data_IF_275965546926
#
_entry.id   IF_275965546926
#
_cell.length_a   1.000
_cell.length_b   1.000
_cell.length_c   1.000
_cell.angle_alpha   90.00
_cell.angle_beta   90.00
_cell.angle_gamma   90.00
#
_symmetry.space_group_name_H-M   'P 1'
#
loop_
_entity.id
_entity.type
_entity.pdbx_description
1 polymer ?
#
# COMPACT_ATOMS: atom_id res chain seq x y z
N UNK A 1 39.96 46.34 -18.65
CA UNK A 1 39.95 44.99 -19.03
C UNK A 1 38.83 44.09 -17.76
N UNK A 2 38.32 43.45 -17.59
CA UNK A 2 36.67 43.18 -19.28
C UNK A 2 35.28 42.99 -18.07
N UNK A 3 34.17 43.82 -18.12
CA UNK A 3 32.89 43.78 -18.75
C UNK A 3 32.25 41.78 -19.41
N UNK A 4 31.50 41.67 -18.99
CA UNK A 4 30.97 40.30 -19.90
C UNK A 4 30.91 39.28 -18.65
N UNK A 5 29.59 38.51 -18.38
CA UNK A 5 28.65 38.59 -18.85
C UNK A 5 27.32 37.85 -17.65
N UNK A 6 26.28 38.78 -16.74
CA UNK A 6 24.88 39.20 -16.96
C UNK A 6 24.21 38.06 -17.92
N UNK A 7 23.39 37.29 -17.15
CA UNK A 7 21.69 36.19 -17.73
C UNK A 7 22.11 34.90 -17.50
N UNK A 8 21.40 34.38 -16.71
CA UNK A 8 20.34 32.99 -17.16
C UNK A 8 20.94 31.58 -17.93
N UNK A 9 21.02 30.77 -16.80
CA UNK A 9 20.03 29.52 -17.12
C UNK A 9 19.95 28.51 -15.89
N UNK A 10 18.36 28.98 -14.86
CA UNK A 10 17.39 28.52 -15.36
C UNK A 10 17.81 26.60 -14.95
N UNK A 11 16.80 25.91 -14.35
CA UNK A 11 16.22 24.79 -14.28
C UNK A 11 16.89 23.66 -13.14
N UNK A 12 17.18 24.21 -12.06
CA UNK A 12 16.73 23.06 -11.00
C UNK A 12 15.60 23.44 -9.90
N UNK A 13 14.52 24.20 -10.22
CA UNK A 13 13.16 23.59 -9.76
C UNK A 13 13.28 21.72 -9.60
N UNK A 14 13.97 21.69 -8.47
CA UNK A 14 13.60 19.97 -8.14
C UNK A 14 12.13 20.10 -7.91
N UNK A 15 11.01 20.12 -9.34
CA UNK A 15 9.47 20.29 -8.74
C UNK A 15 9.72 18.82 -8.17
N UNK A 16 9.51 19.01 -6.72
CA UNK A 16 8.89 18.34 -5.62
C UNK A 16 7.40 18.75 -6.15
N UNK A 17 7.12 17.67 -7.19
CA UNK A 17 5.91 17.38 -7.70
C UNK A 17 4.88 17.11 -6.14
N UNK A 18 4.27 18.68 -6.30
CA UNK A 18 3.46 18.41 -4.52
C UNK A 18 2.10 17.50 -5.09
N UNK A 19 2.69 16.20 -4.34
CA UNK A 19 1.60 15.30 -4.29
C UNK A 19 0.38 15.36 -3.27
N UNK A 20 -0.77 15.49 -3.82
CA UNK A 20 -1.97 16.17 -3.36
C UNK A 20 -2.42 14.33 -2.29
N UNK A 21 -2.73 14.32 -1.20
CA UNK A 21 -2.77 13.48 -0.38
C UNK A 21 -4.65 13.44 0.36
N UNK A 22 -4.64 12.28 -0.25
CA UNK A 22 -6.41 11.91 -0.63
C UNK A 22 -6.87 10.64 0.91
N UNK A 23 -7.99 10.63 1.36
CA UNK A 23 -8.28 9.48 2.45
C UNK A 23 -8.29 8.43 1.57
N UNK A 24 -8.20 7.56 2.11
CA UNK A 24 -8.25 6.22 1.51
C UNK A 24 -9.40 5.52 1.66
N UNK A 25 -10.30 6.04 2.49
CA UNK A 25 -11.94 5.00 2.46
C UNK A 25 -12.66 6.08 1.26
N UNK A 26 -12.05 7.36 0.33
CA UNK A 26 -12.35 7.62 -0.84
C UNK A 26 -12.65 6.25 -2.35
N UNK A 27 -11.97 5.41 -1.88
CA UNK A 27 -11.56 4.81 -2.52
C UNK A 27 -11.63 3.05 -2.29
N UNK A 28 -11.61 2.75 -0.84
CA UNK A 28 -11.43 1.78 -0.51
C UNK A 28 -13.42 1.22 0.72
N UNK A 29 -14.40 0.86 0.30
CA UNK A 29 -15.44 0.88 0.67
C UNK A 29 -15.20 -0.90 1.39
N UNK A 30 -16.26 -1.09 2.02
CA UNK A 30 -16.89 -2.67 2.49
C UNK A 30 -16.37 -3.79 1.56
N UNK A 31 -16.89 -3.42 0.48
CA UNK A 31 -16.99 -4.30 -0.36
C UNK A 31 -15.66 -4.83 -0.88
N UNK A 32 -14.77 -3.36 -1.30
CA UNK A 32 -12.86 -3.47 -1.53
C UNK A 32 -12.23 -3.99 -0.36
N UNK A 33 -12.63 -3.58 1.19
CA UNK A 33 -12.00 -4.55 2.68
C UNK A 33 -12.17 -5.86 2.33
N UNK A 34 -13.02 -6.42 2.48
CA UNK A 34 -13.31 -7.56 2.43
C UNK A 34 -12.80 -8.42 1.18
N UNK A 35 -12.88 -8.25 0.04
CA UNK A 35 -11.81 -8.46 -1.18
C UNK A 35 -10.69 -8.79 -1.10
N UNK A 36 -9.92 -7.57 0.16
CA UNK A 36 -8.59 -7.27 0.04
C UNK A 36 -7.94 -8.55 1.44
N UNK A 37 -9.21 -8.86 1.99
CA UNK A 37 -9.00 -9.62 3.43
C UNK A 37 -8.66 -11.06 2.81
N UNK A 38 -9.77 -11.53 1.94
CA UNK A 38 -9.75 -12.96 1.22
C UNK A 38 -8.49 -13.17 0.46
N UNK A 39 -7.99 -11.88 -0.29
CA UNK A 39 -6.83 -12.32 -1.10
C UNK A 39 -5.76 -12.45 -0.20
N UNK A 40 -5.34 -11.51 1.36
CA UNK A 40 -4.54 -11.51 2.07
C UNK A 40 -4.60 -13.01 2.95
N UNK A 41 -5.15 -13.87 3.03
CA UNK A 41 -5.74 -15.26 3.31
C UNK A 41 -5.23 -15.95 2.44
N UNK A 42 -5.52 -15.94 1.19
CA UNK A 42 -5.50 -16.90 0.89
C UNK A 42 -3.76 -17.03 0.16
N UNK A 43 -3.12 -15.55 0.19
CA UNK A 43 -1.82 -15.44 -0.23
C UNK A 43 -0.60 -15.54 1.04
N UNK A 44 -1.41 -15.51 2.19
CA UNK A 44 -0.17 -16.28 3.51
C UNK A 44 -0.68 -17.50 3.49
N UNK A 45 -1.57 -18.07 3.40
CA UNK A 45 -2.03 -19.69 3.45
C UNK A 45 -1.47 -19.51 5.23
N UNK A 46 -2.00 -18.45 5.84
CA UNK A 46 -1.73 -18.52 7.16
C UNK A 46 -2.93 -18.26 8.33
N UNK A 47 -4.16 -19.35 7.92
CA UNK A 47 -5.19 -19.39 8.63
C UNK A 47 -6.38 -18.58 8.23
N UNK A 48 -7.11 -18.30 8.62
CA UNK A 48 -8.35 -17.46 8.06
C UNK A 48 -8.46 -16.45 9.17
N UNK A 49 -9.25 -15.57 8.40
CA UNK A 49 -9.42 -14.07 9.13
C UNK A 49 -11.03 -14.52 9.62
N UNK A 50 -11.15 -13.95 10.95
CA UNK A 50 -12.37 -13.89 11.56
C UNK A 50 -13.36 -12.79 11.03
N UNK A 51 -14.64 -13.60 10.51
CA UNK A 51 -15.43 -13.08 9.80
C UNK A 51 -16.40 -11.99 10.90
N UNK A 52 -16.39 -12.42 12.10
CA UNK A 52 -16.79 -12.07 13.27
C UNK A 52 -16.28 -10.64 13.78
N UNK A 53 -14.85 -10.63 13.80
CA UNK A 53 -13.62 -9.46 13.97
C UNK A 53 -13.85 -8.47 13.20
N UNK A 54 -14.15 -6.81 13.80
CA UNK A 54 -14.40 -5.88 13.03
C UNK A 54 -12.66 -6.02 12.57
N UNK A 55 -13.14 -5.68 10.96
CA UNK A 55 -11.86 -5.47 10.13
C UNK A 55 -11.64 -3.96 9.58
N UNK A 56 -10.81 -3.17 9.86
CA UNK A 56 -10.76 -1.92 9.54
C UNK A 56 -9.65 -1.62 8.56
N UNK A 57 -9.31 -0.65 7.78
CA UNK A 57 -8.45 -0.22 6.70
C UNK A 57 -8.66 1.36 6.99
N UNK A 58 -7.75 2.18 7.28
CA UNK A 58 -7.60 3.74 7.07
C UNK A 58 -6.33 4.07 7.11
N UNK A 59 -6.31 5.08 6.47
CA UNK A 59 -4.75 6.12 5.80
C UNK A 59 -5.01 6.98 4.70
N UNK A 60 -3.96 7.27 4.14
CA UNK A 60 -4.13 8.09 2.76
C UNK A 60 -3.62 7.17 1.56
N UNK A 61 -3.67 7.97 0.88
CA UNK A 61 -2.93 7.81 -0.50
C UNK A 61 -2.61 9.48 -1.20
N UNK A 62 -1.60 9.25 -2.16
CA UNK A 62 -1.19 10.48 -2.66
C UNK A 62 -0.73 10.40 -3.97
N UNK A 63 -1.87 11.02 -4.85
CA UNK A 63 -1.74 11.06 -6.21
C UNK A 63 -0.65 12.61 -6.66
N UNK A 64 0.12 12.46 -7.75
CA UNK A 64 0.88 13.72 -8.02
C UNK A 64 -0.52 14.36 -9.29
N UNK A 65 0.37 15.32 -9.78
CA UNK A 65 -0.54 16.42 -10.45
C UNK A 65 -0.83 15.89 -11.92
N UNK A 66 -0.41 14.76 -12.00
CA UNK A 66 -1.18 13.77 -13.79
C UNK A 66 -1.97 13.11 -12.76
N UNK A 67 -3.04 12.88 -11.98
CA UNK A 67 -3.44 11.94 -11.37
C UNK A 67 -2.90 10.81 -11.20
N UNK A 68 -1.40 10.47 -10.71
CA UNK A 68 -0.93 8.91 -10.72
C UNK A 68 -0.45 8.86 -9.18
N UNK A 69 -1.01 7.69 -8.81
CA UNK A 69 -0.47 6.87 -7.69
C UNK A 69 0.97 6.90 -7.48
N UNK A 70 0.97 7.98 -6.37
CA UNK A 70 2.70 8.10 -6.10
C UNK A 70 3.20 7.40 -4.59
N UNK A 71 1.74 7.43 -3.95
CA UNK A 71 2.17 7.27 -2.37
C UNK A 71 1.07 5.99 -2.06
N UNK A 72 1.18 5.67 -0.53
CA UNK A 72 0.32 4.77 0.03
C UNK A 72 0.29 5.02 1.51
N UNK A 73 -0.24 5.52 2.23
CA UNK A 73 -0.07 5.28 4.14
C UNK A 73 -1.11 4.74 4.56
N UNK A 74 -0.81 3.52 5.24
CA UNK A 74 -1.88 2.96 5.83
C UNK A 74 -1.52 2.86 6.85
N UNK A 75 -2.14 3.64 8.29
CA UNK A 75 -2.26 3.76 9.38
C UNK A 75 -2.37 2.76 10.35
N UNK A 76 -4.06 2.60 9.86
CA UNK A 76 -3.95 1.34 10.83
C UNK A 76 -5.08 0.27 9.96
N UNK A 77 -4.35 -0.45 10.26
CA UNK A 77 -5.08 -2.38 9.15
C UNK A 77 -5.07 -3.20 10.64
N UNK A 78 -6.93 -3.20 11.15
CA UNK A 78 -6.71 -4.20 11.96
C UNK A 78 -7.71 -5.42 11.46
N UNK A 79 -7.45 -6.58 11.88
CA UNK A 79 -7.77 -8.04 11.75
C UNK A 79 -7.62 -8.75 12.88
N UNK A 80 -8.05 -9.95 12.54
CA UNK A 80 -8.09 -10.98 13.40
C UNK A 80 -7.66 -12.07 12.40
N UNK A 81 -6.41 -13.01 12.59
CA UNK A 81 -6.86 -14.27 12.14
C UNK A 81 -6.63 -15.28 13.17
N UNK A 82 -7.15 -16.96 12.89
CA UNK A 82 -7.58 -17.80 13.56
C UNK A 82 -6.46 -18.89 12.38
N UNK A 83 -6.48 -19.91 13.18
CA UNK A 83 -5.65 -21.05 12.97
C UNK A 83 -4.24 -20.89 12.32
N UNK A 84 -3.45 -19.76 12.51
CA UNK A 84 -2.22 -19.73 12.87
C UNK A 84 -1.42 -21.06 12.97
N UNK A 85 -0.31 -21.60 11.59
CA UNK A 85 0.15 -22.52 11.89
C UNK A 85 0.95 -23.19 13.40
N UNK A 86 1.03 -24.16 14.19
CA UNK A 86 0.89 -24.79 14.79
C UNK A 86 -0.19 -24.40 16.44
N UNK A 87 -1.13 -24.44 15.65
CA UNK A 87 -2.93 -24.57 16.86
C UNK A 87 -2.37 -22.96 17.72
N UNK A 88 -1.62 -22.16 17.56
CA UNK A 88 -1.56 -21.25 18.35
C UNK A 88 -2.88 -20.54 18.88
N UNK A 89 -3.70 -20.37 18.41
CA UNK A 89 -5.35 -19.76 18.80
C UNK A 89 -5.65 -18.61 18.12
N UNK A 90 -6.35 -17.95 18.14
CA UNK A 90 -6.13 -16.46 17.69
C UNK A 90 -5.60 -15.27 17.37
N UNK A 91 -4.71 -14.82 16.78
CA UNK A 91 -4.28 -13.46 16.54
C UNK A 91 -5.15 -12.58 16.09
N UNK A 92 -5.01 -11.44 16.58
CA UNK A 92 -5.58 -10.13 16.66
C UNK A 92 -4.08 -9.20 16.42
N UNK A 93 -4.43 -8.25 15.48
CA UNK A 93 -3.77 -7.01 15.21
C UNK A 93 -4.00 -6.16 14.55
N UNK A 94 -3.41 -4.84 14.73
CA UNK A 94 -3.48 -3.42 14.16
C UNK A 94 -1.89 -3.20 13.43
N UNK A 95 -1.62 -3.22 12.23
CA UNK A 95 -0.61 -2.68 11.92
C UNK A 95 -0.50 -1.47 10.92
N UNK A 96 0.60 -1.21 10.55
CA UNK A 96 0.53 0.05 9.24
C UNK A 96 1.70 -0.73 8.29
N UNK A 97 1.29 -0.09 7.31
CA UNK A 97 1.94 -0.14 5.89
C UNK A 97 2.22 1.41 5.27
N UNK A 98 3.26 1.57 4.73
CA UNK A 98 3.43 3.01 3.63
C UNK A 98 4.69 2.33 2.49
N UNK A 99 3.90 2.75 0.95
CA UNK A 99 4.60 2.67 0.14
C UNK A 99 4.76 3.71 -0.58
N UNK A 100 6.25 3.68 -1.80
CA UNK A 100 6.17 4.83 -2.40
C UNK A 100 5.94 3.87 -4.06
N UNK A 101 5.54 5.05 -5.05
CA UNK A 101 5.50 4.40 -5.95
C UNK A 101 6.24 5.76 -7.12
N UNK A 102 6.93 5.14 -7.94
CA UNK A 102 7.24 6.03 -9.44
C UNK A 102 6.09 5.99 -10.93
N UNK A 103 5.49 7.49 -10.29
CA UNK A 103 4.46 8.07 -10.92
C UNK A 103 3.88 7.01 -11.57
N UNK A 104 2.85 6.52 -10.65
CA UNK A 104 2.29 5.49 -11.39
C UNK A 104 2.12 4.08 -11.12
N UNK A 105 3.36 4.01 -11.14
CA UNK A 105 3.66 2.28 -11.93
C UNK A 105 3.66 1.31 -10.81
N UNK A 106 2.56 1.49 -10.21
CA UNK A 106 1.94 0.53 -8.97
C UNK A 106 2.53 -0.72 -8.96
N UNK A 107 3.05 -1.47 -9.77
CA UNK A 107 4.15 -2.51 -9.98
C UNK A 107 5.41 -2.71 -9.63
N UNK A 108 5.67 -1.28 -9.45
CA UNK A 108 7.41 -1.21 -9.02
C UNK A 108 7.39 -0.23 -7.67
N UNK A 109 7.04 -0.89 -6.29
CA UNK A 109 7.66 -0.12 -5.37
C UNK A 109 8.85 -0.11 -5.20
N UNK A 110 9.13 1.29 -5.10
CA UNK A 110 10.43 1.96 -5.04
C UNK A 110 10.97 1.86 -3.30
N UNK A 111 9.75 2.32 -2.61
CA UNK A 111 10.23 2.14 -0.88
C UNK A 111 8.71 2.03 -0.06
N UNK A 112 9.04 1.00 0.89
CA UNK A 112 7.55 0.17 1.55
C UNK A 112 8.36 -0.14 2.73
N UNK A 113 7.66 0.33 3.83
CA UNK A 113 7.81 -0.05 5.28
C UNK A 113 6.36 -0.87 5.93
N UNK A 114 6.48 -1.67 6.69
CA UNK A 114 5.53 -2.06 7.23
C UNK A 114 5.97 -2.20 8.34
N UNK A 115 5.01 -2.30 9.90
CA UNK A 115 4.99 -2.97 11.06
C UNK A 115 3.30 -2.71 11.92
N UNK A 116 4.38 -3.72 12.79
CA UNK A 116 2.72 -4.09 14.10
C UNK A 116 2.55 -2.91 14.87
N UNK A 117 1.57 -2.52 15.23
CA UNK A 117 1.11 -1.17 16.07
C UNK A 117 0.99 -2.18 17.30
N UNK A 118 -0.12 -2.81 17.27
CA UNK A 118 -0.26 -3.82 18.55
C UNK A 118 -0.94 -5.15 17.78
N UNK A 119 -0.78 -6.22 19.04
CA UNK A 119 -1.08 -7.18 18.55
C UNK A 119 -1.09 -8.55 19.85
N UNK A 120 -2.05 -9.38 19.61
CA UNK A 120 -2.64 -10.15 20.73
C UNK A 120 -2.81 -11.62 20.36
N UNK A 121 -2.09 -12.88 20.88
CA UNK A 121 -1.25 -12.53 21.52
C UNK A 121 0.21 -11.68 21.61
N UNK A 122 0.82 -10.91 22.48
CA UNK A 122 1.85 -10.58 22.23
C UNK A 122 3.28 -10.65 21.11
N UNK A 123 3.53 -11.85 22.24
CA UNK A 123 4.66 -13.06 21.73
C UNK A 123 4.76 -13.41 20.11
N UNK A 124 3.75 -13.20 19.55
CA UNK A 124 3.35 -13.24 18.11
C UNK A 124 3.67 -12.38 17.21
N UNK A 125 4.02 -11.09 17.80
CA UNK A 125 4.24 -9.94 17.27
C UNK A 125 5.64 -9.82 16.33
N UNK A 126 6.26 -10.31 16.84
CA UNK A 126 8.10 -10.77 15.76
C UNK A 126 7.55 -11.55 14.87
N UNK A 127 6.95 -12.91 15.35
CA UNK A 127 7.04 -13.59 13.80
C UNK A 127 5.93 -12.93 12.86
N UNK A 128 5.20 -12.43 13.24
CA UNK A 128 4.25 -11.77 12.33
C UNK A 128 4.77 -10.59 11.66
N UNK A 129 5.34 -9.54 12.52
CA UNK A 129 5.95 -9.02 12.03
C UNK A 129 7.65 -9.18 10.91
N UNK A 130 7.90 -10.33 10.94
CA UNK A 130 8.78 -10.74 10.27
C UNK A 130 7.92 -11.11 8.61
N UNK A 131 7.15 -11.87 9.21
CA UNK A 131 6.27 -12.20 7.81
C UNK A 131 5.73 -11.31 7.17
N UNK A 132 4.71 -10.56 7.58
CA UNK A 132 4.81 -8.94 7.01
C UNK A 132 5.70 -8.21 6.23
N UNK A 133 7.05 -7.95 6.89
CA UNK A 133 8.03 -7.19 6.70
C UNK A 133 8.60 -8.22 4.87
N UNK A 134 8.57 -9.25 4.81
CA UNK A 134 8.86 -10.23 3.83
C UNK A 134 7.78 -10.05 2.18
N UNK A 135 6.61 -10.04 2.86
CA UNK A 135 5.99 -9.98 2.32
C UNK A 135 4.78 -8.62 1.53
N UNK A 136 5.55 -7.50 2.41
CA UNK A 136 4.94 -6.12 2.25
C UNK A 136 4.19 -5.86 0.91
N UNK A 137 5.01 -6.19 -0.26
CA UNK A 137 4.93 -5.84 -1.48
C UNK A 137 4.01 -6.16 -2.23
N UNK A 138 3.69 -7.84 -1.25
CA UNK A 138 2.50 -8.46 -2.11
C UNK A 138 1.47 -7.98 -1.33
N UNK A 139 1.18 -7.46 -0.20
CA UNK A 139 0.35 -6.91 0.40
C UNK A 139 -0.41 -5.64 -0.31
N UNK A 140 0.99 -4.70 -0.89
CA UNK A 140 0.25 -3.41 -1.34
C UNK A 140 -0.18 -3.80 -2.71
N UNK A 141 0.27 -4.50 -3.23
CA UNK A 141 -0.30 -4.96 -4.52
C UNK A 141 -1.41 -5.35 -4.51
N UNK A 142 -1.87 -6.24 -3.70
CA UNK A 142 -3.47 -6.92 -3.34
C UNK A 142 -4.28 -5.57 -2.80
N UNK A 143 -3.67 -5.26 -2.07
CA UNK A 143 -4.66 -3.64 -1.79
C UNK A 143 -4.46 -2.98 -2.96
N UNK A 144 -3.89 -2.28 -4.03
CA UNK A 144 -4.05 -1.73 -4.92
C UNK A 144 -5.27 -2.42 -6.25
N UNK A 145 -5.03 -3.67 -6.13
CA UNK A 145 -5.99 -4.45 -7.09
C UNK A 145 -6.99 -5.04 -6.48
N UNK A 146 -7.24 -4.81 -5.74
CA UNK A 146 -9.04 -4.77 -5.11
C UNK A 146 -9.35 -3.69 -4.37
N UNK A 147 -9.26 -2.30 -4.67
CA UNK A 147 -9.37 -1.11 -4.10
C UNK A 147 -9.64 -0.41 -5.48
N UNK A 148 -10.48 0.80 -5.58
CA UNK A 148 -10.10 2.03 -6.46
C UNK A 148 -9.10 2.74 -6.69
N UNK A 149 -7.46 2.35 -6.23
CA UNK A 149 -6.29 2.87 -6.16
C UNK A 149 -5.65 2.34 -7.78
N UNK A 150 -6.34 1.38 -8.49
CA UNK A 150 -5.77 0.52 -9.40
C UNK A 150 -5.84 1.77 -10.57
N UNK A 151 -7.16 2.55 -10.73
CA UNK A 151 -7.79 3.48 -11.47
C UNK A 151 -6.35 4.38 -11.44
N UNK A 152 -5.36 4.61 -10.47
CA UNK A 152 -4.41 5.88 -10.92
C UNK A 152 -3.06 5.30 -10.46
N UNK A 153 -3.40 3.94 -11.16
CA UNK A 153 -1.78 3.20 -11.61
C UNK A 153 -1.78 3.64 -13.48
N UNK A 154 -0.64 3.43 -13.98
CA UNK A 154 -0.38 3.46 -15.31
C UNK A 154 -0.88 2.20 -15.89
N UNK A 155 -2.39 2.47 -16.81
CA UNK A 155 -2.71 1.11 -17.79
C UNK A 155 -1.67 1.02 -18.40
N UNK A 156 -1.00 -0.27 -18.51
CA UNK A 156 -0.09 -0.14 -19.76
C UNK A 156 -1.35 -0.87 -20.75
N UNK A 157 -0.77 0.29 -21.90
CA UNK A 157 -1.23 0.57 -23.30
C UNK A 157 -1.20 -0.90 -23.99
N UNK A 158 -1.77 -1.95 -23.89
CA UNK A 158 -2.06 -3.05 -24.72
C UNK A 158 -1.85 -2.60 -25.79
N UNK A 159 -1.05 -2.28 -27.11
CA UNK A 159 -0.98 -2.52 -28.20
C UNK A 159 -1.52 -3.25 -28.87
N UNK A 160 -2.86 -3.10 -29.20
CA UNK A 160 -3.32 -4.43 -29.72
C UNK A 160 -3.17 -4.53 -31.45
N UNK A 161 -1.57 -4.93 -31.67
CA UNK A 161 -1.42 -5.26 -33.47
C UNK A 161 -2.80 -6.76 -33.84
N UNK A 162 -3.42 -5.66 -34.83
CA UNK A 162 -4.32 -6.65 -35.54
C UNK A 162 -3.26 -7.25 -36.80
N UNK A 163 -2.65 -8.50 -36.66
CA UNK A 163 -2.61 -8.93 -38.21
C UNK A 163 -3.30 -9.51 -39.16
#
# INVERSE_FOLDING_TARGET
MKLKHLVLMVSMFSSSVFAKSYNLNTVVNNTHLNKIIEKLIEKFNVGAVDPAYPIGLSGAFELNEENRLVGIQIEHASFRIYKLPFNIGPYSTDLSISANFNNGNCKKVESSTSKINSGSPTWLNSTVNSALNNKRNEVIDIIIDNSGLSLYCNRTAYQIYFY
#
